data_IF_122687365485
#
_entry.id   IF_122687365485
#
_cell.length_a   1.000
_cell.length_b   1.000
_cell.length_c   1.000
_cell.angle_alpha   90.00
_cell.angle_beta   90.00
_cell.angle_gamma   90.00
#
_symmetry.space_group_name_H-M   'P 1'
#
loop_
_entity.id
_entity.type
_entity.pdbx_description
1 polymer ?
#
# COMPACT_ATOMS: atom_id res chain seq x y z
N UNK A 1 -45.99 24.85 20.20
CA UNK A 1 -45.69 26.12 20.91
C UNK A 1 -44.54 25.57 21.40
N UNK A 2 -43.51 26.39 20.95
CA UNK A 2 -41.99 26.65 21.62
C UNK A 2 -42.17 27.37 22.56
N UNK A 3 -41.79 26.98 23.80
CA UNK A 3 -41.57 27.74 25.09
C UNK A 3 -40.65 28.55 24.97
N UNK A 4 -40.58 30.04 25.05
CA UNK A 4 -39.60 30.59 25.64
C UNK A 4 -38.74 30.63 26.85
N UNK A 5 -37.48 29.85 26.49
CA UNK A 5 -36.52 29.78 27.76
C UNK A 5 -36.19 30.96 28.47
N UNK A 6 -35.61 31.77 27.22
CA UNK A 6 -35.06 32.87 27.72
C UNK A 6 -36.24 33.69 28.82
N UNK A 7 -37.33 33.71 28.47
CA UNK A 7 -38.84 34.21 29.26
C UNK A 7 -38.67 33.07 30.11
N UNK A 8 -38.74 32.11 30.43
CA UNK A 8 -38.91 31.68 31.32
C UNK A 8 -37.62 31.24 32.37
N UNK A 9 -36.30 31.47 31.64
CA UNK A 9 -35.36 31.77 32.72
C UNK A 9 -35.43 33.01 33.93
N UNK A 10 -36.14 34.24 32.90
CA UNK A 10 -36.27 35.90 32.96
C UNK A 10 -37.06 35.13 34.58
N UNK A 11 -38.39 35.10 34.70
CA UNK A 11 -39.55 34.71 35.00
C UNK A 11 -39.08 34.07 36.50
N UNK A 12 -38.46 33.18 36.28
CA UNK A 12 -37.94 31.73 37.10
C UNK A 12 -36.74 33.17 38.63
N UNK A 13 -35.78 33.51 37.49
CA UNK A 13 -34.61 34.00 38.44
C UNK A 13 -35.31 35.68 38.94
N UNK A 14 -36.45 36.15 38.38
CA UNK A 14 -37.47 37.03 39.15
C UNK A 14 -38.21 36.57 40.63
N UNK A 15 -38.68 35.76 40.38
CA UNK A 15 -39.23 34.71 40.96
C UNK A 15 -38.80 34.26 42.80
N UNK A 16 -37.45 34.51 42.33
CA UNK A 16 -36.02 34.13 43.34
C UNK A 16 -35.66 32.78 43.40
N UNK A 17 -34.22 32.89 43.58
CA UNK A 17 -33.40 31.02 43.15
C UNK A 17 -34.02 30.72 44.22
N UNK A 18 -34.53 30.93 45.28
CA UNK A 18 -34.39 29.69 46.63
C UNK A 18 -35.51 28.23 46.31
N UNK A 19 -35.26 27.29 47.06
CA UNK A 19 -35.90 26.25 47.09
C UNK A 19 -37.34 26.12 47.48
N UNK A 20 -38.60 25.84 47.35
CA UNK A 20 -39.61 25.97 48.04
C UNK A 20 -39.98 25.03 48.05
N UNK A 21 -40.84 24.80 49.84
CA UNK A 21 -41.52 23.48 50.62
C UNK A 21 -42.87 23.71 50.69
N UNK A 22 -43.76 22.70 50.30
CA UNK A 22 -45.09 22.59 50.21
C UNK A 22 -44.82 21.64 51.81
N UNK A 23 -46.36 22.70 52.74
CA UNK A 23 -46.50 22.45 54.31
C UNK A 23 -47.92 22.62 54.47
N UNK A 24 -48.18 22.30 55.50
CA UNK A 24 -49.27 22.27 56.10
C UNK A 24 -49.58 22.81 57.24
N UNK A 25 -49.92 23.98 57.63
CA UNK A 25 -49.74 24.76 58.66
C UNK A 25 -51.37 24.77 59.35
N UNK A 26 -51.62 25.14 60.09
CA UNK A 26 -53.06 25.10 61.07
C UNK A 26 -54.26 24.49 60.23
N UNK A 27 -54.18 23.54 59.15
CA UNK A 27 -54.99 23.24 58.45
C UNK A 27 -55.19 23.57 57.29
N UNK A 28 -54.50 24.82 56.78
CA UNK A 28 -54.37 25.13 55.45
C UNK A 28 -53.16 24.51 55.17
N UNK A 29 -53.00 24.73 53.05
CA UNK A 29 -51.92 24.70 52.67
C UNK A 29 -51.01 25.02 51.62
N UNK A 30 -49.46 25.27 52.43
CA UNK A 30 -48.81 26.57 51.80
C UNK A 30 -47.71 25.91 50.87
N UNK A 31 -47.28 26.94 50.13
CA UNK A 31 -46.06 27.00 49.72
C UNK A 31 -45.09 28.05 50.23
N UNK A 32 -44.14 27.32 50.57
CA UNK A 32 -43.23 27.92 51.89
C UNK A 32 -41.96 28.15 51.24
N UNK A 33 -40.78 29.32 51.76
CA UNK A 33 -39.40 29.55 51.52
C UNK A 33 -38.57 28.36 51.99
N UNK A 34 -38.41 27.54 51.32
CA UNK A 34 -37.47 26.01 52.19
C UNK A 34 -36.18 26.60 53.49
N UNK A 35 -36.45 25.80 54.25
CA UNK A 35 -35.93 26.39 55.60
C UNK A 35 -36.32 27.61 56.53
N UNK A 36 -37.36 28.34 56.23
CA UNK A 36 -37.58 29.39 56.49
C UNK A 36 -39.10 29.08 57.81
N UNK A 37 -39.27 27.31 58.48
CA UNK A 37 -40.39 27.28 58.70
C UNK A 37 -39.38 27.24 60.24
N UNK A 38 -40.01 27.76 61.10
CA UNK A 38 -39.52 27.28 62.80
C UNK A 38 -40.55 27.72 64.03
N UNK A 39 -40.18 27.06 64.45
CA UNK A 39 -41.69 26.67 66.21
C UNK A 39 -41.33 26.83 66.97
N UNK A 40 -41.23 28.06 68.17
CA UNK A 40 -40.62 28.73 68.95
C UNK A 40 -41.44 28.58 70.21
N UNK A 41 -41.84 28.30 71.38
CA UNK A 41 -42.58 28.81 72.36
C UNK A 41 -43.64 29.19 72.10
N UNK A 42 -44.51 28.14 71.17
CA UNK A 42 -45.94 28.30 70.67
C UNK A 42 -46.25 29.33 69.79
N UNK A 43 -44.86 30.31 69.01
CA UNK A 43 -45.48 31.14 67.80
C UNK A 43 -44.68 30.45 66.84
N UNK A 44 -45.12 30.15 65.94
CA UNK A 44 -45.21 29.60 64.29
C UNK A 44 -44.30 30.97 63.58
N UNK A 45 -43.07 30.83 62.83
CA UNK A 45 -42.91 31.88 61.67
C UNK A 45 -42.36 30.90 60.60
N UNK A 46 -43.10 31.88 59.45
CA UNK A 46 -42.91 31.05 58.27
C UNK A 46 -42.39 32.41 57.14
N UNK A 47 -41.90 32.20 55.99
CA UNK A 47 -42.01 32.96 54.84
C UNK A 47 -43.15 32.54 53.43
N UNK A 48 -44.61 32.69 53.66
CA UNK A 48 -45.28 32.38 52.42
C UNK A 48 -44.58 33.00 51.44
N UNK A 49 -45.10 31.87 50.54
CA UNK A 49 -44.98 31.82 49.16
C UNK A 49 -46.64 32.13 48.28
N UNK A 50 -47.38 30.96 48.34
CA UNK A 50 -48.52 31.16 48.21
C UNK A 50 -49.28 29.79 48.66
N UNK A 51 -50.74 30.49 49.33
CA UNK A 51 -51.56 29.41 49.94
C UNK A 51 -52.45 28.42 49.06
N UNK A 52 -52.34 27.52 48.59
CA UNK A 52 -52.98 26.89 47.43
C UNK A 52 -54.04 25.47 48.20
N UNK A 53 -55.05 25.41 48.06
CA UNK A 53 -56.17 24.57 48.74
C UNK A 53 -55.90 23.17 48.64
N UNK A 54 -55.61 22.94 46.48
CA UNK A 54 -55.56 21.39 46.28
C UNK A 54 -53.97 21.33 46.79
N UNK A 55 -54.07 20.63 47.74
CA UNK A 55 -52.64 19.33 47.80
C UNK A 55 -51.63 19.09 46.82
N UNK A 56 -52.37 18.47 45.58
CA UNK A 56 -51.31 18.14 44.78
C UNK A 56 -51.09 18.97 43.92
N UNK A 57 -51.61 20.57 43.47
CA UNK A 57 -51.40 21.58 43.06
C UNK A 57 -50.06 22.15 43.55
N UNK A 58 -50.66 22.06 45.15
CA UNK A 58 -49.19 23.10 46.04
C UNK A 58 -48.15 21.79 46.13
N UNK A 59 -48.37 20.54 46.22
CA UNK A 59 -46.86 19.90 46.49
C UNK A 59 -46.11 19.79 44.49
N UNK A 60 -47.03 20.20 43.64
CA UNK A 60 -46.11 20.80 41.97
C UNK A 60 -45.80 21.83 42.15
N UNK A 61 -46.12 23.00 42.57
CA UNK A 61 -45.42 24.42 42.40
C UNK A 61 -44.15 23.81 43.06
N UNK A 62 -44.50 23.58 44.73
CA UNK A 62 -43.42 23.34 45.21
C UNK A 62 -42.41 22.81 44.75
N UNK A 63 -42.24 21.90 44.12
CA UNK A 63 -41.38 20.91 43.23
C UNK A 63 -41.12 21.91 42.21
N UNK A 64 -41.62 22.42 41.12
CA UNK A 64 -41.59 22.72 40.29
C UNK A 64 -41.16 24.52 40.20
N UNK A 65 -40.62 24.88 41.48
CA UNK A 65 -39.83 25.83 42.03
C UNK A 65 -39.17 26.64 41.01
N UNK A 66 -38.70 27.94 41.27
CA UNK A 66 -37.68 28.93 40.24
C UNK A 66 -36.15 28.02 40.10
N UNK A 67 -35.71 27.45 41.10
CA UNK A 67 -34.35 26.93 41.51
C UNK A 67 -34.52 25.48 40.53
N UNK A 68 -36.03 24.51 40.46
CA UNK A 68 -35.94 23.38 39.77
C UNK A 68 -35.82 23.72 38.25
N UNK A 69 -36.71 24.94 37.69
CA UNK A 69 -37.06 25.24 36.51
C UNK A 69 -35.50 25.90 36.26
N UNK A 70 -34.61 26.30 36.61
CA UNK A 70 -33.87 27.12 36.68
C UNK A 70 -32.14 25.79 35.93
N UNK A 71 -32.21 25.14 37.10
CA UNK A 71 -31.65 23.82 36.86
C UNK A 71 -32.21 23.18 35.78
N UNK A 72 -33.26 22.45 35.68
CA UNK A 72 -33.49 21.94 33.99
C UNK A 72 -33.07 23.03 33.06
N UNK A 73 -33.14 23.91 33.08
CA UNK A 73 -32.95 24.79 31.92
C UNK A 73 -31.15 24.64 31.43
N UNK A 74 -30.55 24.67 32.76
CA UNK A 74 -29.35 24.56 32.49
C UNK A 74 -28.88 23.58 32.22
N UNK A 75 -29.20 22.23 32.45
CA UNK A 75 -29.26 20.83 31.99
C UNK A 75 -29.45 20.79 30.67
N UNK A 76 -30.75 21.58 30.44
CA UNK A 76 -31.26 21.33 28.67
C UNK A 76 -30.05 22.13 27.51
N UNK A 77 -29.52 23.31 28.12
CA UNK A 77 -28.22 24.05 27.64
C UNK A 77 -27.50 22.93 27.55
N UNK A 78 -26.55 22.63 28.49
CA UNK A 78 -25.64 21.09 28.26
C UNK A 78 -26.08 20.68 27.89
N UNK A 79 -27.35 19.57 27.80
CA UNK A 79 -27.27 18.20 26.81
C UNK A 79 -27.26 18.94 25.74
N UNK A 80 -27.96 19.88 24.71
CA UNK A 80 -27.49 20.44 23.68
C UNK A 80 -26.36 20.50 23.04
N UNK A 81 -25.68 21.41 23.66
CA UNK A 81 -23.90 21.65 23.70
C UNK A 81 -23.41 20.21 23.72
N UNK A 82 -23.65 19.07 24.19
CA UNK A 82 -23.16 17.73 23.97
C UNK A 82 -23.62 17.24 23.14
N UNK A 83 -24.79 17.37 22.29
CA UNK A 83 -25.71 16.64 21.23
C UNK A 83 -24.79 17.37 20.10
N UNK A 84 -24.41 18.58 20.14
CA UNK A 84 -24.38 19.60 19.06
C UNK A 84 -22.60 18.87 18.71
N UNK A 85 -22.11 18.21 19.96
CA UNK A 85 -20.52 18.24 19.32
C UNK A 85 -20.53 16.60 19.39
N UNK A 86 -21.58 15.61 19.47
CA UNK A 86 -21.65 14.33 19.64
C UNK A 86 -22.02 14.17 17.47
N UNK A 87 -23.44 14.98 17.54
CA UNK A 87 -23.53 14.90 15.82
C UNK A 87 -22.01 15.74 15.44
N UNK A 88 -21.63 16.49 15.43
CA UNK A 88 -20.02 17.14 14.92
C UNK A 88 -19.43 15.60 14.68
N UNK A 89 -19.02 15.01 15.81
CA UNK A 89 -18.04 13.84 15.79
C UNK A 89 -18.80 13.29 14.81
N UNK A 90 -19.66 12.63 14.61
CA UNK A 90 -20.66 11.37 13.92
C UNK A 90 -20.35 11.73 12.48
N UNK A 91 -20.35 13.17 12.52
CA UNK A 91 -20.13 13.68 11.14
C UNK A 91 -18.95 13.55 10.25
N UNK A 92 -17.79 13.56 11.30
CA UNK A 92 -16.69 13.55 10.57
C UNK A 92 -15.87 11.94 10.59
N UNK A 93 -16.61 11.36 11.82
CA UNK A 93 -16.68 10.05 11.70
C UNK A 93 -16.88 9.38 10.29
N UNK A 94 -18.58 9.83 9.82
CA UNK A 94 -19.40 9.41 8.21
C UNK A 94 -17.99 9.74 7.67
N UNK A 95 -17.57 10.95 7.52
CA UNK A 95 -16.80 11.64 6.30
C UNK A 95 -15.06 11.06 6.25
N UNK A 96 -14.41 10.41 7.49
CA UNK A 96 -13.24 9.67 7.17
C UNK A 96 -13.48 8.20 6.67
N UNK A 97 -14.65 7.71 7.28
CA UNK A 97 -15.14 6.53 7.05
C UNK A 97 -15.61 6.21 4.97
N UNK A 98 -15.93 7.58 4.93
CA UNK A 98 -16.41 7.76 3.37
C UNK A 98 -14.84 7.78 2.51
N UNK A 99 -13.95 8.23 3.08
CA UNK A 99 -12.69 8.59 2.57
C UNK A 99 -11.62 7.15 2.42
N UNK A 100 -11.87 6.30 3.73
CA UNK A 100 -11.27 4.97 3.82
C UNK A 100 -11.91 4.19 2.92
N UNK A 101 -13.29 4.32 2.24
CA UNK A 101 -13.68 3.12 1.19
C UNK A 101 -13.12 3.68 0.14
N UNK A 102 -13.02 4.96 -0.24
CA UNK A 102 -12.17 5.73 -1.96
C UNK A 102 -11.06 5.14 -1.86
N UNK A 103 -10.12 5.29 -0.47
CA UNK A 103 -8.45 4.74 -0.89
C UNK A 103 -8.44 3.18 -1.33
N UNK A 104 -9.36 2.59 -0.29
CA UNK A 104 -9.78 1.29 -0.05
C UNK A 104 -9.86 0.97 -1.99
N UNK A 105 -10.66 1.63 -2.44
CA UNK A 105 -11.18 1.34 -3.46
C UNK A 105 -10.26 1.84 -4.51
N UNK A 106 -9.16 2.72 -4.29
CA UNK A 106 -8.42 2.97 -5.46
C UNK A 106 -7.08 2.11 -5.29
N UNK A 107 -6.42 1.78 -4.47
CA UNK A 107 -5.64 0.67 -3.89
C UNK A 107 -5.63 -0.53 -4.47
N UNK A 108 -7.35 -0.91 -4.22
CA UNK A 108 -7.49 -2.46 -5.04
C UNK A 108 -7.71 -2.29 -6.65
N UNK A 109 -7.81 -1.22 -6.98
CA UNK A 109 -7.82 -1.18 -8.78
C UNK A 109 -6.40 -0.93 -8.91
N UNK A 110 -5.27 -0.28 -8.04
CA UNK A 110 -4.02 -0.60 -8.62
C UNK A 110 -3.60 -1.37 -8.29
N UNK A 111 -4.06 -2.21 -7.14
CA UNK A 111 -3.53 -4.15 -6.97
C UNK A 111 -3.45 -4.59 -8.48
N UNK A 112 -4.77 -4.59 -8.36
CA UNK A 112 -5.52 -5.59 -10.03
C UNK A 112 -4.89 -4.94 -11.36
N UNK A 113 -4.29 -3.84 -11.62
CA UNK A 113 -3.34 -3.36 -12.31
C UNK A 113 -2.02 -3.61 -12.62
N UNK A 114 -1.27 -3.62 -11.75
CA UNK A 114 -0.39 -4.51 -11.05
C UNK A 114 0.06 -6.07 -11.29
N UNK A 115 -1.13 -6.64 -10.68
CA UNK A 115 -1.14 -7.76 -10.94
C UNK A 115 -1.05 -8.58 -12.32
N UNK A 116 -2.25 -8.08 -13.65
CA UNK A 116 -2.36 -7.68 -15.04
C UNK A 116 -0.88 -7.54 -15.33
N UNK A 117 -0.07 -6.78 -14.79
CA UNK A 117 1.30 -6.33 -15.31
C UNK A 117 2.42 -7.35 -15.53
N UNK A 118 2.15 -8.01 -14.29
CA UNK A 118 3.07 -8.88 -13.36
C UNK A 118 2.52 -9.93 -13.97
N UNK A 119 1.67 -10.30 -14.72
CA UNK A 119 1.25 -11.48 -15.12
C UNK A 119 1.62 -11.64 -16.50
N UNK A 120 1.21 -10.20 -17.92
CA UNK A 120 2.06 -10.36 -19.21
C UNK A 120 3.58 -10.60 -18.59
N UNK A 121 3.91 -9.93 -18.41
CA UNK A 121 5.88 -10.04 -17.53
C UNK A 121 6.31 -11.64 -17.39
N UNK A 122 5.25 -12.08 -16.74
CA UNK A 122 5.97 -13.74 -16.05
C UNK A 122 5.61 -14.50 -18.09
N UNK A 123 4.29 -14.18 -18.79
CA UNK A 123 4.76 -15.14 -19.70
C UNK A 123 5.61 -14.85 -21.12
N UNK A 124 5.61 -13.27 -21.22
CA UNK A 124 7.02 -12.98 -21.54
C UNK A 124 8.10 -13.81 -21.33
N UNK A 125 8.52 -14.03 -20.15
CA UNK A 125 9.72 -14.17 -19.06
C UNK A 125 9.87 -15.44 -20.16
N UNK A 126 8.63 -16.64 -19.64
CA UNK A 126 8.14 -17.94 -20.20
C UNK A 126 8.98 -17.73 -21.52
N UNK A 127 8.37 -17.12 -22.41
CA UNK A 127 8.67 -16.79 -23.82
C UNK A 127 9.86 -16.49 -24.44
N UNK A 128 10.89 -15.93 -23.76
CA UNK A 128 12.10 -15.48 -23.57
C UNK A 128 13.24 -16.96 -23.71
N UNK A 129 12.78 -17.51 -22.28
CA UNK A 129 13.17 -18.68 -21.56
C UNK A 129 13.66 -19.74 -23.18
N UNK A 130 12.43 -20.00 -23.50
CA UNK A 130 12.13 -20.50 -24.42
C UNK A 130 12.84 -20.66 -25.57
N UNK A 131 13.16 -19.38 -26.15
CA UNK A 131 14.25 -18.79 -26.87
C UNK A 131 15.26 -19.01 -26.98
N UNK A 132 15.86 -18.33 -25.51
CA UNK A 132 17.09 -19.19 -25.28
C UNK A 132 17.48 -20.06 -25.23
N UNK A 133 16.56 -21.02 -24.72
CA UNK A 133 16.92 -22.35 -24.85
C UNK A 133 17.43 -23.14 -26.02
N UNK A 134 16.33 -22.79 -27.36
CA UNK A 134 16.59 -23.39 -28.63
C UNK A 134 17.57 -22.37 -28.96
N UNK A 135 18.14 -21.36 -29.03
CA UNK A 135 19.30 -20.88 -29.36
C UNK A 135 20.56 -21.32 -28.97
N UNK A 136 20.56 -22.18 -27.53
CA UNK A 136 21.77 -22.99 -26.66
C UNK A 136 22.06 -24.18 -27.06
N UNK A 137 20.40 -24.80 -27.88
CA UNK A 137 20.41 -25.89 -28.61
C UNK A 137 21.31 -26.19 -29.85
N UNK A 138 20.88 -24.65 -30.49
CA UNK A 138 21.19 -24.57 -32.20
C UNK A 138 22.71 -24.27 -31.94
N UNK A 139 22.96 -23.68 -30.63
CA UNK A 139 24.98 -23.66 -30.35
C UNK A 139 25.72 -25.05 -30.22
N UNK A 140 24.79 -25.76 -29.36
CA UNK A 140 25.43 -26.75 -29.10
C UNK A 140 25.45 -27.55 -30.72
N UNK A 141 24.63 -27.67 -30.94
CA UNK A 141 24.59 -28.64 -32.55
C UNK A 141 25.28 -27.97 -33.74
N UNK A 142 25.75 -26.95 -33.77
CA UNK A 142 27.02 -25.69 -34.28
C UNK A 142 28.43 -26.67 -34.18
N UNK A 143 28.30 -26.21 -32.77
CA UNK A 143 29.68 -26.41 -32.22
C UNK A 143 30.09 -28.01 -32.42
N UNK A 144 29.25 -29.03 -32.41
CA UNK A 144 28.97 -30.33 -32.58
C UNK A 144 29.84 -30.99 -34.02
N UNK A 145 29.51 -29.81 -34.83
CA UNK A 145 29.67 -29.88 -36.23
C UNK A 145 31.08 -28.77 -36.65
N UNK A 146 31.21 -28.25 -36.02
CA UNK A 146 32.78 -27.30 -35.91
C UNK A 146 33.71 -28.43 -35.83
N UNK A 147 33.62 -29.36 -34.33
CA UNK A 147 35.24 -30.14 -33.98
C UNK A 147 35.54 -31.05 -35.29
N UNK A 148 34.67 -31.89 -35.77
CA UNK A 148 35.33 -32.81 -37.23
C UNK A 148 35.60 -31.96 -38.53
N UNK A 149 35.13 -30.69 -38.39
CA UNK A 149 35.74 -30.04 -39.58
C UNK A 149 36.84 -29.54 -38.97
N UNK A 150 37.16 -28.95 -38.06
CA UNK A 150 39.01 -28.47 -37.26
C UNK A 150 39.62 -29.77 -37.44
N UNK A 151 38.93 -30.74 -36.84
CA UNK A 151 40.12 -32.28 -36.86
C UNK A 151 40.67 -32.78 -38.70
N UNK A 152 39.43 -32.20 -39.28
CA UNK A 152 39.53 -32.47 -41.16
C UNK A 152 40.59 -31.34 -41.65
N UNK A 153 40.38 -29.99 -41.20
CA UNK A 153 41.59 -29.20 -41.21
C UNK A 153 43.09 -29.77 -41.05
N UNK A 154 43.09 -30.14 -39.99
CA UNK A 154 44.46 -30.44 -39.55
C UNK A 154 44.85 -31.54 -39.74
N UNK A 155 44.29 -33.14 -40.48
CA UNK A 155 44.52 -33.88 -41.16
C UNK A 155 44.81 -33.31 -42.67
N UNK A 156 44.37 -32.65 -43.07
CA UNK A 156 44.83 -31.39 -44.61
C UNK A 156 46.06 -30.81 -44.24
N UNK A 157 46.44 -30.19 -43.38
CA UNK A 157 47.27 -29.45 -43.12
C UNK A 157 48.62 -30.11 -43.05
N UNK A 158 48.87 -31.48 -42.40
CA UNK A 158 49.65 -32.36 -42.25
C UNK A 158 49.94 -33.48 -43.27
N UNK A 159 48.94 -33.94 -44.57
CA UNK A 159 48.63 -34.01 -45.43
C UNK A 159 49.74 -33.40 -46.42
N UNK A 160 49.41 -32.48 -46.76
CA UNK A 160 49.88 -30.97 -47.38
C UNK A 160 50.98 -30.75 -46.75
N UNK A 161 52.19 -30.45 -45.43
CA UNK A 161 53.16 -30.62 -45.47
C UNK A 161 54.00 -31.79 -45.98
N UNK A 162 53.13 -33.43 -45.48
CA UNK A 162 54.24 -34.76 -45.96
C UNK A 162 54.52 -34.37 -47.76
N UNK A 163 53.50 -33.58 -48.09
CA UNK A 163 53.36 -33.72 -49.98
C UNK A 163 54.89 -32.61 -49.96
N UNK A 164 54.74 -31.91 -49.41
CA UNK A 164 55.60 -30.59 -49.78
C UNK A 164 57.16 -31.24 -49.64
N UNK A 165 57.23 -31.80 -48.50
CA UNK A 165 58.71 -32.29 -48.22
C UNK A 165 59.09 -33.88 -49.24
N UNK A 166 58.11 -34.38 -49.59
CA UNK A 166 58.50 -35.60 -50.65
C UNK A 166 58.53 -34.95 -51.92
N UNK A 167 58.35 -33.60 -52.58
CA UNK A 167 58.30 -32.69 -53.88
C UNK A 167 60.01 -32.74 -53.58
N UNK A 168 60.24 -31.78 -52.06
CA UNK A 168 61.26 -31.02 -52.27
C UNK A 168 62.67 -32.37 -52.07
N UNK A 169 62.23 -33.46 -51.44
CA UNK A 169 62.85 -34.62 -51.64
C UNK A 169 63.51 -35.03 -52.98
N UNK A 170 62.10 -35.24 -53.87
CA UNK A 170 62.28 -35.50 -55.07
C UNK A 170 63.28 -35.01 -55.93
N UNK A 171 62.80 -33.53 -55.93
CA UNK A 171 63.86 -32.46 -56.84
C UNK A 171 65.23 -32.34 -56.58
N UNK A 172 65.39 -32.62 -55.26
CA UNK A 172 66.60 -32.68 -54.74
C UNK A 172 67.54 -34.49 -55.50
N UNK A 173 66.60 -35.18 -55.53
CA UNK A 173 67.14 -36.56 -55.87
C UNK A 173 67.16 -36.44 -57.40
N UNK A 174 66.56 -35.55 -58.31
CA UNK A 174 66.75 -35.39 -59.61
C UNK A 174 67.88 -34.50 -59.81
N UNK A 175 67.96 -33.74 -58.91
CA UNK A 175 69.15 -32.49 -59.19
C UNK A 175 70.50 -32.98 -59.24
N UNK A 176 70.30 -34.38 -58.29
CA UNK A 176 71.62 -34.96 -57.77
C UNK A 176 72.31 -35.47 -59.29
N UNK A 177 71.27 -36.81 -59.79
CA UNK A 177 71.14 -37.72 -60.70
C UNK A 177 71.48 -36.46 -62.25
N UNK A 178 70.76 -35.72 -62.09
CA UNK A 178 71.21 -34.45 -63.25
C UNK A 178 72.67 -33.99 -63.36
N UNK A 179 73.00 -33.62 -62.19
CA UNK A 179 75.06 -33.40 -61.82
C UNK A 179 75.51 -34.18 -61.87
N UNK A 180 75.27 -35.78 -61.66
CA UNK A 180 75.90 -36.97 -62.19
C UNK A 180 76.11 -37.19 -63.76
N UNK A 181 74.98 -36.87 -64.60
CA UNK A 181 75.20 -37.45 -65.66
C UNK A 181 75.82 -36.12 -66.34
N UNK A 182 75.90 -34.71 -66.27
CA UNK A 182 76.81 -33.57 -66.70
C UNK A 182 78.20 -34.03 -66.40
N UNK A 183 78.28 -34.63 -64.94
CA UNK A 183 79.63 -34.79 -64.44
C UNK A 183 80.39 -36.01 -65.04
N UNK A 184 79.59 -36.84 -65.74
CA UNK A 184 79.80 -37.71 -66.45
C UNK A 184 80.12 -37.90 -67.73
N UNK A 185 79.53 -36.50 -68.35
CA UNK A 185 79.45 -36.14 -69.40
C UNK A 185 81.10 -36.01 -70.12
N UNK A 186 81.80 -35.26 -69.00
CA UNK A 186 83.31 -34.34 -69.05
C UNK A 186 84.16 -35.18 -69.54
N UNK A 187 84.15 -36.43 -68.51
CA UNK A 187 85.20 -37.61 -68.24
C UNK A 187 85.26 -38.91 -69.58
N UNK A 188 84.63 -38.51 -70.90
CA UNK A 188 84.94 -39.70 -72.03
C UNK A 188 85.36 -39.30 -72.86
N UNK A 189 86.79 -39.02 -73.38
CA UNK A 189 87.62 -39.37 -74.17
C UNK A 189 88.04 -40.58 -74.85
N UNK A 190 87.38 -40.81 -76.14
CA UNK A 190 87.65 -42.06 -76.82
C UNK A 190 88.26 -42.33 -78.06
N UNK A 191 89.35 -41.90 -78.58
CA UNK A 191 89.91 -41.80 -80.23
C UNK A 191 89.44 -43.43 -81.00
N UNK A 192 88.80 -43.16 -81.79
CA UNK A 192 88.58 -44.83 -82.91
C UNK A 192 88.75 -44.08 -84.11
N UNK A 193 90.02 -44.40 -84.75
CA UNK A 193 90.29 -44.14 -86.13
C UNK A 193 89.73 -45.43 -87.38
N UNK A 194 89.87 -45.11 -88.24
CA UNK A 194 90.14 -45.37 -90.06
C UNK A 194 88.85 -46.32 -90.52
N UNK A 195 89.12 -46.27 -92.30
CA UNK A 195 90.28 -46.31 -92.64
C UNK A 195 89.67 -45.59 -94.12
N UNK A 196 90.97 -45.06 -94.64
CA UNK A 196 90.31 -45.08 -96.38
C UNK A 196 90.24 -45.93 -97.19
N UNK A 197 89.09 -45.84 -98.33
CA UNK A 197 89.58 -46.30 -99.69
C UNK A 197 88.82 -44.77 -100.48
#
# INVERSE_FOLDING_TARGET
MTTDKQALREVAEKAGKDKWQARKINGDFFVIRHGSYEKQSGITSYQPVAEIDDKAVRDFVAMANPAAVLALLDENIQLRREKDVTEAVLSAMRDDMRQAREQLKAAEHTAAVDHEAACSLVEENEELKRKLEAENQRNTALTAKIEPMDRRIAELERSETQLINERDSAESALNDAYKAVTDAGEGGTVVGEVPRG
#
